data_IF_792024642158
#
_entry.id   IF_792024642158
#
_cell.length_a   1.000
_cell.length_b   1.000
_cell.length_c   1.000
_cell.angle_alpha   90.00
_cell.angle_beta   90.00
_cell.angle_gamma   90.00
#
_symmetry.space_group_name_H-M   'P 1'
#
loop_
_entity.id
_entity.type
_entity.pdbx_description
1 polymer ?
#
# COMPACT_ATOMS: atom_id res chain seq x y z
N UNK A 1 -7.20 20.60 -1.54
CA UNK A 1 -6.36 19.40 -1.13
C UNK A 1 -7.59 18.41 -0.29
N UNK A 2 -7.24 17.16 -0.54
CA UNK A 2 -7.80 16.43 0.23
C UNK A 2 -7.13 15.24 0.88
N UNK A 3 -7.26 15.05 2.16
CA UNK A 3 -6.63 14.40 3.17
C UNK A 3 -7.28 12.95 3.89
N UNK A 4 -6.73 12.23 3.89
CA UNK A 4 -7.12 10.60 3.66
C UNK A 4 -6.84 10.11 5.14
N UNK A 5 -7.75 9.67 5.98
CA UNK A 5 -7.51 9.01 7.35
C UNK A 5 -6.25 7.61 6.86
N UNK A 6 -5.85 7.48 7.90
CA UNK A 6 -5.08 6.06 7.93
C UNK A 6 -6.17 4.94 8.20
N UNK A 7 -6.96 5.23 8.69
CA UNK A 7 -8.53 4.38 8.43
C UNK A 7 -9.11 4.18 7.56
N UNK A 8 -9.05 5.17 7.06
CA UNK A 8 -9.60 5.15 5.07
C UNK A 8 -8.81 4.27 4.34
N UNK A 9 -7.27 4.82 4.63
CA UNK A 9 -6.27 3.97 3.62
C UNK A 9 -6.88 2.29 4.22
N UNK A 10 -6.83 2.04 5.62
CA UNK A 10 -6.81 0.81 6.12
C UNK A 10 -8.36 0.06 5.28
N UNK A 11 -9.17 0.57 5.67
CA UNK A 11 -10.66 0.28 5.14
C UNK A 11 -10.87 0.19 3.62
N UNK A 12 -10.06 0.78 2.63
CA UNK A 12 -9.67 0.94 0.90
C UNK A 12 -8.94 -0.30 0.85
N UNK A 13 -7.76 -0.23 1.03
CA UNK A 13 -6.99 -1.37 1.05
C UNK A 13 -7.61 -2.71 1.23
N UNK A 14 -8.23 -3.11 2.40
CA UNK A 14 -8.98 -4.34 2.77
C UNK A 14 -10.30 -4.83 1.98
N UNK A 15 -10.70 -3.85 1.39
CA UNK A 15 -11.89 -3.79 0.69
C UNK A 15 -11.58 -4.29 -0.91
N UNK A 16 -10.57 -3.42 -1.18
CA UNK A 16 -10.45 -3.42 -3.06
C UNK A 16 -8.82 -4.26 -3.17
N UNK A 17 -8.06 -4.43 -2.08
CA UNK A 17 -6.87 -5.28 -2.63
C UNK A 17 -6.85 -6.68 -2.02
N UNK A 18 -6.87 -7.72 -3.10
CA UNK A 18 -7.48 -8.93 -2.75
C UNK A 18 -6.40 -9.51 -2.33
N UNK A 19 -4.72 -9.73 -2.48
CA UNK A 19 -3.33 -10.46 -2.06
C UNK A 19 -3.29 -9.51 -1.02
N UNK A 20 -2.82 -11.05 0.08
CA UNK A 20 -2.93 -10.61 1.62
C UNK A 20 -1.43 -10.04 1.89
N UNK A 21 -0.67 -10.81 0.97
CA UNK A 21 0.64 -9.88 0.98
C UNK A 21 0.58 -8.34 0.40
N UNK A 22 -0.01 -8.32 -0.82
CA UNK A 22 -0.33 -6.49 -1.23
C UNK A 22 -0.48 -5.87 -0.22
N UNK A 23 -1.56 -6.45 0.56
CA UNK A 23 -2.60 -5.46 1.49
C UNK A 23 -1.68 -5.48 2.73
N UNK A 24 -0.27 -6.21 3.29
CA UNK A 24 0.30 -6.32 4.32
C UNK A 24 1.54 -5.25 3.34
N UNK A 25 2.02 -5.11 2.27
CA UNK A 25 2.79 -4.31 2.03
C UNK A 25 2.30 -2.77 1.86
N UNK A 26 0.95 -2.43 1.76
CA UNK A 26 0.66 -1.32 1.36
C UNK A 26 0.37 -0.90 2.60
N UNK A 27 -0.23 -1.25 3.52
CA UNK A 27 -0.46 -1.17 5.00
C UNK A 27 1.12 -0.41 5.71
N UNK A 28 1.57 -1.03 5.71
CA UNK A 28 3.47 -1.16 5.82
C UNK A 28 3.39 0.66 5.31
N UNK A 29 3.29 0.49 4.62
CA UNK A 29 4.01 1.77 3.51
C UNK A 29 3.23 3.05 3.86
N UNK A 30 1.76 2.83 3.46
CA UNK A 30 0.96 4.04 3.68
C UNK A 30 0.53 4.48 4.91
N UNK A 31 0.15 3.44 6.01
CA UNK A 31 -0.12 3.38 7.21
C UNK A 31 1.05 4.01 8.73
N UNK A 32 1.93 2.81 7.97
CA UNK A 32 3.10 3.07 9.33
C UNK A 32 4.48 3.88 8.71
N UNK A 33 4.66 4.39 7.31
CA UNK A 33 5.79 4.81 6.68
C UNK A 33 6.73 4.60 6.63
N UNK A 34 6.86 2.56 6.42
CA UNK A 34 7.75 1.75 5.87
C UNK A 34 8.79 2.30 5.28
N UNK A 35 9.86 2.43 4.41
CA UNK A 35 10.85 3.07 3.61
C UNK A 35 10.79 1.68 2.07
N UNK A 36 10.83 1.67 1.73
CA UNK A 36 10.53 0.95 0.17
C UNK A 36 11.64 -0.22 0.28
N UNK A 37 12.88 -0.42 1.10
CA UNK A 37 14.14 -1.11 0.87
C UNK A 37 13.53 -2.17 1.99
N UNK A 38 13.38 -0.85 3.22
CA UNK A 38 13.03 -1.84 4.47
C UNK A 38 12.14 -3.32 4.29
N UNK A 39 10.72 -2.48 3.63
CA UNK A 39 9.77 -3.36 2.74
C UNK A 39 10.26 -5.05 2.14
N UNK A 40 10.68 -4.25 1.19
CA UNK A 40 12.01 -5.26 0.22
C UNK A 40 12.63 -6.70 1.13
N UNK A 41 12.90 -6.02 2.14
CA UNK A 41 13.58 -6.69 2.88
C UNK A 41 12.49 -7.64 3.78
N UNK A 42 11.61 -7.31 4.31
CA UNK A 42 10.65 -7.71 5.39
C UNK A 42 9.62 -8.86 4.49
N UNK A 43 9.66 -8.41 3.13
CA UNK A 43 8.77 -9.50 2.03
C UNK A 43 9.90 -10.13 1.48
N UNK A 44 10.60 -9.89 1.24
CA UNK A 44 11.46 -10.82 0.80
C UNK A 44 11.11 -10.66 -0.63
N UNK A 45 11.27 -9.45 -1.23
CA UNK A 45 10.91 -8.97 -2.63
C UNK A 45 12.02 -7.52 -2.71
N UNK A 46 12.03 -7.87 -4.25
CA UNK A 46 13.04 -7.25 -5.09
C UNK A 46 11.99 -5.31 -4.88
N UNK A 47 13.22 -4.31 -4.80
CA UNK A 47 12.51 -2.85 -4.60
C UNK A 47 11.66 -2.36 -6.08
N UNK A 48 11.92 -3.56 -7.13
CA UNK A 48 11.32 -3.24 -8.19
C UNK A 48 9.74 -3.86 -7.77
N UNK A 49 9.70 -5.06 -7.27
CA UNK A 49 8.24 -5.66 -6.99
C UNK A 49 7.51 -4.81 -6.00
N UNK A 50 8.51 -4.03 -5.25
CA UNK A 50 7.84 -3.37 -3.69
C UNK A 50 7.01 -2.13 -4.69
N UNK A 51 7.90 -1.53 -5.84
CA UNK A 51 7.19 -0.04 -6.16
C UNK A 51 6.33 -0.56 -7.30
N UNK A 52 6.19 -1.69 -7.72
CA UNK A 52 5.30 -2.01 -8.54
C UNK A 52 3.90 -2.34 -7.84
N UNK A 53 3.68 -2.74 -6.37
CA UNK A 53 2.45 -3.41 -5.65
C UNK A 53 2.31 -2.00 -4.83
N UNK A 54 3.02 -0.91 -4.70
CA UNK A 54 3.15 0.51 -4.23
C UNK A 54 1.76 1.39 -5.35
N UNK A 55 2.23 1.36 -6.66
CA UNK A 55 2.10 2.28 -7.97
C UNK A 55 0.52 1.37 -8.04
N UNK A 56 0.11 -0.17 -8.32
CA UNK A 56 -1.29 -0.28 -8.44
C UNK A 56 -2.43 -0.15 -6.59
N UNK A 57 -1.71 -0.15 -5.79
CA UNK A 57 -2.08 0.38 -4.72
C UNK A 57 -2.92 1.45 -4.45
N UNK A 58 -1.39 2.57 -4.81
CA UNK A 58 -2.03 3.90 -4.62
C UNK A 58 -2.86 4.48 -5.74
N UNK A 59 -3.05 3.51 -7.33
CA UNK A 59 -3.60 3.59 -8.40
C UNK A 59 -4.94 3.24 -7.85
N UNK A 60 -5.08 2.37 -6.77
CA UNK A 60 -6.70 2.12 -6.53
C UNK A 60 -7.41 2.89 -5.19
N UNK A 61 -6.25 3.62 -4.30
CA UNK A 61 -6.01 4.79 -3.46
C UNK A 61 -6.91 5.56 -4.21
N UNK A 62 -6.62 6.26 -4.89
CA UNK A 62 -6.71 7.42 -5.62
C UNK A 62 -8.06 7.48 -6.38
N UNK A 63 -8.27 6.52 -6.52
CA UNK A 63 -9.30 5.80 -7.74
C UNK A 63 -10.89 5.41 -6.22
N UNK A 64 -10.57 5.35 -5.37
CA UNK A 64 -12.24 4.95 -4.45
C UNK A 64 -12.03 5.96 -3.34
N UNK A 65 -10.99 7.51 -3.56
CA UNK A 65 -11.07 8.47 -2.51
C UNK A 65 -11.51 9.82 -3.35
N UNK A 66 -11.86 9.61 -5.00
CA UNK A 66 -12.54 10.59 -5.62
C UNK A 66 -14.08 10.52 -5.50
#
# INVERSE_FOLDING_TARGET
>A
MFTISCQEIDNIINSWVYSERDRSVLHRRFVDGVKIERLAEEFDLSVSQIKRILTRGKETLLSKCW
#
